data_IF_064088276367
#
_entry.id   IF_064088276367
#
_cell.length_a   1.000
_cell.length_b   1.000
_cell.length_c   1.000
_cell.angle_alpha   90.00
_cell.angle_beta   90.00
_cell.angle_gamma   90.00
#
_symmetry.space_group_name_H-M   'P 1'
#
loop_
_entity.id
_entity.type
_entity.pdbx_description
1 polymer ?
#
# COMPACT_ATOMS: atom_id res chain seq x y z
N UNK A 1 -62.34 -32.64 2.01
CA UNK A 1 -62.06 -31.17 2.42
C UNK A 1 -61.65 -30.40 1.03
N UNK A 2 -62.79 -29.70 0.68
CA UNK A 2 -62.07 -28.83 -1.20
C UNK A 2 -61.36 -28.07 -0.94
N UNK A 3 -61.19 -27.79 -2.42
CA UNK A 3 -60.68 -26.18 -2.43
C UNK A 3 -60.67 -26.52 -4.11
N UNK A 4 -61.63 -25.55 -5.14
CA UNK A 4 -61.27 -25.38 -6.61
C UNK A 4 -62.14 -23.94 -6.39
N UNK A 5 -60.74 -22.64 -7.59
CA UNK A 5 -61.18 -21.86 -7.88
C UNK A 5 -60.79 -21.04 -7.43
N UNK A 6 -60.63 -19.78 -8.13
CA UNK A 6 -59.08 -18.84 -9.13
C UNK A 6 -58.60 -18.03 -9.06
N UNK A 7 -58.17 -17.34 -9.92
CA UNK A 7 -58.08 -15.64 -10.62
C UNK A 7 -56.39 -15.65 -10.42
N UNK A 8 -55.59 -15.62 -11.81
CA UNK A 8 -55.30 -14.25 -12.57
C UNK A 8 -54.19 -13.91 -12.38
N UNK A 9 -52.99 -13.71 -13.17
CA UNK A 9 -52.86 -12.59 -14.51
C UNK A 9 -52.16 -13.10 -15.77
N UNK A 10 -52.74 -13.29 -16.47
CA UNK A 10 -52.30 -13.18 -17.78
C UNK A 10 -50.97 -12.19 -18.02
N UNK A 11 -49.79 -12.31 -17.64
CA UNK A 11 -48.52 -11.15 -17.68
C UNK A 11 -47.77 -11.75 -19.38
N UNK A 12 -47.99 -11.31 -20.69
CA UNK A 12 -46.87 -11.58 -21.43
C UNK A 12 -45.88 -10.52 -21.22
N UNK A 13 -44.34 -10.80 -21.24
CA UNK A 13 -43.34 -10.27 -21.13
C UNK A 13 -42.84 -11.56 -22.24
N UNK A 14 -42.70 -11.74 -23.14
CA UNK A 14 -41.84 -11.83 -23.91
C UNK A 14 -40.55 -10.84 -24.13
N UNK A 15 -39.56 -11.72 -24.10
CA UNK A 15 -38.36 -10.70 -24.87
C UNK A 15 -37.39 -10.51 -23.60
N UNK A 16 -37.21 -11.31 -22.88
CA UNK A 16 -35.43 -11.64 -21.90
C UNK A 16 -34.49 -12.56 -22.76
N UNK A 17 -33.29 -12.48 -23.17
CA UNK A 17 -32.63 -13.26 -23.46
C UNK A 17 -32.24 -14.35 -23.12
N UNK A 18 -31.43 -15.21 -23.44
CA UNK A 18 -31.41 -17.27 -23.14
C UNK A 18 -30.79 -17.08 -21.89
N UNK A 19 -30.90 -18.69 -21.37
CA UNK A 19 -30.61 -19.17 -20.44
C UNK A 19 -29.06 -19.45 -19.34
N UNK A 20 -29.20 -18.98 -18.19
CA UNK A 20 -27.67 -18.87 -17.97
C UNK A 20 -27.06 -19.98 -17.07
N UNK A 21 -27.45 -20.66 -18.00
CA UNK A 21 -27.40 -22.48 -17.94
C UNK A 21 -26.75 -23.41 -18.31
N UNK A 22 -26.33 -23.36 -19.51
CA UNK A 22 -25.70 -24.04 -20.25
C UNK A 22 -24.37 -24.13 -21.20
N UNK A 23 -23.39 -23.62 -20.44
CA UNK A 23 -22.28 -23.76 -20.90
C UNK A 23 -21.18 -23.91 -19.21
N UNK A 24 -21.18 -25.24 -18.89
CA UNK A 24 -19.91 -24.69 -17.71
C UNK A 24 -18.28 -25.91 -18.98
N UNK A 25 -18.71 -26.25 -19.55
CA UNK A 25 -17.25 -26.04 -20.20
C UNK A 25 -16.55 -25.32 -20.94
N UNK A 26 -14.96 -25.67 -20.00
CA UNK A 26 -14.16 -25.31 -20.49
C UNK A 26 -14.02 -23.67 -20.64
N UNK A 27 -13.91 -22.79 -19.92
CA UNK A 27 -12.72 -22.00 -19.39
C UNK A 27 -11.37 -22.98 -19.16
N UNK A 28 -11.08 -23.18 -20.04
CA UNK A 28 -9.49 -23.96 -20.63
C UNK A 28 -9.35 -22.48 -19.81
N UNK A 29 -8.19 -22.92 -19.13
CA UNK A 29 -6.93 -21.90 -18.44
C UNK A 29 -6.10 -21.96 -19.50
N UNK A 30 -6.57 -21.24 -20.37
CA UNK A 30 -5.53 -20.16 -21.35
C UNK A 30 -4.14 -19.87 -20.37
N UNK A 31 -2.90 -20.66 -20.54
CA UNK A 31 -1.84 -20.22 -19.69
C UNK A 31 -1.60 -18.96 -19.67
N UNK A 32 -2.39 -18.31 -18.88
CA UNK A 32 -2.23 -16.38 -18.75
C UNK A 32 -0.76 -16.79 -18.89
N UNK A 33 0.30 -16.43 -19.76
CA UNK A 33 2.07 -15.98 -19.68
C UNK A 33 1.79 -15.36 -18.10
N UNK A 34 2.48 -16.80 -17.32
CA UNK A 34 2.72 -16.09 -16.19
C UNK A 34 3.78 -15.20 -16.41
N UNK A 35 3.47 -13.82 -16.52
CA UNK A 35 3.74 -12.33 -16.96
C UNK A 35 4.92 -12.55 -15.60
N UNK A 36 6.11 -12.91 -16.38
CA UNK A 36 7.34 -12.34 -14.62
C UNK A 36 7.14 -11.26 -14.51
N UNK A 37 6.76 -10.62 -13.86
CA UNK A 37 6.63 -9.14 -13.74
C UNK A 37 7.97 -8.56 -13.44
N UNK A 38 8.08 -7.64 -13.81
CA UNK A 38 9.89 -7.05 -13.70
C UNK A 38 10.16 -7.37 -12.40
N UNK A 39 11.64 -7.47 -12.09
CA UNK A 39 12.21 -7.16 -11.15
C UNK A 39 12.42 -5.73 -10.45
N UNK A 40 12.74 -5.62 -9.17
CA UNK A 40 12.68 -4.34 -8.79
C UNK A 40 11.67 -3.16 -8.94
N UNK A 41 10.37 -3.79 -9.76
CA UNK A 41 8.56 -3.08 -9.45
C UNK A 41 8.54 -2.11 -8.35
N UNK A 42 9.29 -2.79 -7.41
CA UNK A 42 8.53 -2.22 -6.07
C UNK A 42 9.54 -1.12 -5.30
N UNK A 43 9.21 0.06 -4.71
CA UNK A 43 10.31 0.72 -3.82
C UNK A 43 10.12 0.06 -2.74
N UNK A 44 11.11 0.47 -1.70
CA UNK A 44 11.06 -0.23 -0.45
C UNK A 44 10.35 1.04 0.72
N UNK A 45 9.18 0.32 1.63
CA UNK A 45 8.23 1.41 2.06
C UNK A 45 8.84 2.43 3.14
N UNK A 46 10.03 1.68 3.84
CA UNK A 46 10.55 2.89 4.85
C UNK A 46 11.74 3.45 3.90
N UNK A 47 12.10 3.53 2.89
CA UNK A 47 13.13 4.65 1.97
C UNK A 47 11.68 5.34 1.57
N UNK A 48 10.57 5.10 1.13
CA UNK A 48 9.46 6.01 0.04
C UNK A 48 9.15 6.96 1.54
N UNK A 49 9.21 6.43 2.67
CA UNK A 49 8.68 7.33 4.30
C UNK A 49 9.28 8.30 4.41
N UNK A 50 10.72 8.04 4.18
CA UNK A 50 11.69 9.13 4.56
C UNK A 50 12.04 10.03 3.78
N UNK A 51 11.77 9.79 2.45
CA UNK A 51 11.63 10.28 0.94
C UNK A 51 10.70 11.67 1.03
N UNK A 52 9.62 10.91 1.48
CA UNK A 52 8.20 11.68 1.89
C UNK A 52 8.71 12.97 3.14
N UNK A 53 9.36 12.75 4.39
CA UNK A 53 9.07 13.60 5.38
C UNK A 53 10.50 14.24 4.84
N UNK A 54 12.10 13.75 3.83
CA UNK A 54 12.18 14.91 3.41
C UNK A 54 11.52 15.83 2.49
N UNK A 55 11.05 15.98 1.65
CA UNK A 55 10.02 16.84 1.25
C UNK A 55 9.17 18.15 2.36
N UNK A 56 9.21 17.35 2.98
CA UNK A 56 8.40 18.63 4.53
C UNK A 56 9.64 19.34 5.26
N UNK A 57 11.09 18.51 4.96
CA UNK A 57 12.02 19.53 5.48
C UNK A 57 12.59 20.51 4.54
N UNK A 58 12.54 19.79 3.10
CA UNK A 58 12.97 20.79 1.94
C UNK A 58 12.01 22.24 2.31
N UNK A 59 10.60 21.96 2.50
CA UNK A 59 9.67 22.81 2.91
C UNK A 59 10.08 23.98 3.94
N UNK A 60 10.31 23.68 5.09
CA UNK A 60 11.28 24.16 5.70
C UNK A 60 12.36 25.29 5.56
N UNK A 61 12.92 24.54 4.46
CA UNK A 61 14.37 25.39 3.74
C UNK A 61 13.99 26.34 2.88
N UNK A 62 12.90 26.19 2.39
CA UNK A 62 12.54 27.13 1.03
C UNK A 62 12.60 28.65 1.39
N UNK A 63 13.05 29.70 1.24
CA UNK A 63 13.36 30.78 2.12
C UNK A 63 11.94 31.48 1.19
N UNK A 64 11.18 31.33 0.18
CA UNK A 64 9.92 31.42 -0.30
C UNK A 64 8.94 31.40 0.70
N UNK A 65 9.10 30.42 1.61
CA UNK A 65 8.29 29.98 2.71
C UNK A 65 8.36 30.86 3.42
N UNK A 66 6.93 32.14 4.25
CA UNK A 66 7.33 32.67 5.43
C UNK A 66 7.78 31.93 6.70
N UNK A 67 8.60 32.76 7.18
CA UNK A 67 9.33 32.22 8.23
C UNK A 67 8.48 31.29 9.44
N UNK A 68 7.47 31.60 9.82
CA UNK A 68 6.89 31.27 11.01
C UNK A 68 6.51 29.64 10.34
N UNK A 69 6.04 30.06 9.14
CA UNK A 69 5.38 28.69 8.29
C UNK A 69 6.77 27.34 8.61
N UNK A 70 8.02 27.87 8.04
CA UNK A 70 9.53 27.50 8.09
C UNK A 70 9.18 26.57 9.07
N UNK A 71 9.51 27.14 10.12
CA UNK A 71 9.48 26.87 11.64
C UNK A 71 8.51 25.61 12.34
N UNK A 72 7.20 25.78 11.37
CA UNK A 72 5.87 24.92 11.19
C UNK A 72 6.45 23.48 10.58
N UNK A 73 6.79 23.67 9.88
CA UNK A 73 7.31 22.88 8.80
C UNK A 73 8.52 21.67 9.67
N UNK A 74 9.98 22.79 10.39
CA UNK A 74 10.73 22.04 10.96
C UNK A 74 9.63 20.90 11.95
N UNK A 75 9.27 21.49 13.03
CA UNK A 75 8.41 20.92 14.13
C UNK A 75 7.90 19.66 13.30
N UNK A 76 7.15 19.67 12.06
CA UNK A 76 6.09 18.68 11.74
C UNK A 76 7.00 17.53 11.36
N UNK A 77 8.02 18.03 10.69
CA UNK A 77 9.38 17.18 10.41
C UNK A 77 9.95 16.55 11.45
N UNK A 78 10.38 16.97 12.50
CA UNK A 78 10.83 16.73 13.89
C UNK A 78 9.59 15.18 14.34
N UNK A 79 8.60 15.90 14.17
CA UNK A 79 7.32 15.24 15.11
C UNK A 79 7.08 13.57 14.31
N UNK A 80 7.23 14.18 13.27
CA UNK A 80 6.79 12.67 11.72
C UNK A 80 8.34 11.88 12.47
N UNK A 81 9.15 12.34 12.15
CA UNK A 81 10.58 11.19 12.28
C UNK A 81 10.43 10.73 13.71
N UNK A 82 10.50 11.17 14.64
CA UNK A 82 10.41 10.60 15.79
C UNK A 82 9.25 9.27 16.10
N UNK A 83 7.81 9.86 15.51
CA UNK A 83 6.79 8.19 15.43
C UNK A 83 7.57 7.58 14.74
N UNK A 84 7.71 7.87 13.22
CA UNK A 84 8.54 6.95 12.50
C UNK A 84 9.60 6.23 13.28
N UNK A 85 10.59 6.31 14.10
CA UNK A 85 11.48 6.06 15.21
C UNK A 85 10.81 4.68 16.03
N UNK A 86 9.69 5.75 16.92
CA UNK A 86 9.08 4.83 18.20
C UNK A 86 8.44 3.68 17.41
N UNK A 87 7.61 3.82 16.24
CA UNK A 87 6.83 2.75 15.52
C UNK A 87 7.37 1.81 14.89
N UNK A 88 7.97 2.30 13.58
CA UNK A 88 8.35 1.69 12.52
C UNK A 88 9.67 1.11 13.01
N UNK A 89 10.98 1.35 13.01
CA UNK A 89 12.03 1.01 13.76
C UNK A 89 12.04 0.16 14.60
N UNK A 90 11.12 0.55 15.79
CA UNK A 90 10.75 -0.46 16.48
C UNK A 90 10.29 -1.78 16.03
N UNK A 91 9.19 -1.94 15.46
CA UNK A 91 8.66 -3.18 14.99
C UNK A 91 9.55 -3.86 13.82
N UNK A 92 10.45 -3.04 12.64
CA UNK A 92 11.79 -3.70 12.49
C UNK A 92 12.28 -4.37 12.72
N UNK A 93 13.11 -3.72 14.27
CA UNK A 93 14.11 -4.37 15.13
C UNK A 93 13.43 -5.42 15.86
N UNK A 94 12.25 -5.33 15.99
CA UNK A 94 11.63 -6.65 16.84
C UNK A 94 11.51 -7.64 15.93
N UNK A 95 11.16 -7.39 14.35
CA UNK A 95 11.04 -8.40 13.46
C UNK A 95 12.35 -9.21 13.27
N UNK A 96 13.74 -8.14 13.72
CA UNK A 96 14.92 -8.71 13.17
C UNK A 96 15.42 -9.80 14.65
N UNK A 97 14.58 -9.36 15.52
CA UNK A 97 15.48 -9.68 16.59
C UNK A 97 14.56 -11.07 16.36
N UNK A 98 13.55 -11.24 16.63
CA UNK A 98 12.69 -12.58 16.72
C UNK A 98 12.88 -13.79 15.31
N UNK A 99 13.92 -13.02 14.43
CA UNK A 99 14.39 -13.86 13.05
C UNK A 99 13.40 -14.03 12.11
N UNK A 100 12.87 -13.22 12.30
CA UNK A 100 11.80 -13.11 10.69
C UNK A 100 12.39 -12.46 9.57
N UNK A 101 13.17 -13.36 9.00
CA UNK A 101 14.01 -13.28 7.23
C UNK A 101 13.00 -12.72 6.43
N UNK A 102 12.30 -12.26 6.34
CA UNK A 102 10.73 -11.71 5.67
C UNK A 102 11.42 -10.68 5.15
N UNK A 103 12.02 -10.46 3.38
CA UNK A 103 12.17 -9.45 3.03
C UNK A 103 11.48 -8.50 2.40
N UNK A 104 11.71 -7.05 2.23
CA UNK A 104 10.74 -6.36 2.20
C UNK A 104 10.33 -6.73 0.57
N UNK A 105 9.43 -5.91 0.43
CA UNK A 105 8.46 -5.85 -1.14
C UNK A 105 9.62 -5.47 -2.41
N UNK A 106 10.69 -4.59 -2.21
CA UNK A 106 11.74 -4.25 -2.92
C UNK A 106 12.72 -5.39 -3.21
N UNK A 107 12.69 -6.65 -1.95
CA UNK A 107 13.93 -7.60 -1.77
C UNK A 107 14.97 -7.15 -0.70
N UNK A 108 15.10 -6.30 -0.07
CA UNK A 108 15.84 -5.63 0.93
C UNK A 108 15.76 -6.77 2.07
N UNK A 109 16.97 -6.84 2.82
CA UNK A 109 16.65 -7.62 4.08
C UNK A 109 16.79 -6.92 5.37
N UNK A 110 15.95 -7.08 6.63
CA UNK A 110 15.56 -6.29 7.24
C UNK A 110 16.76 -5.52 8.24
N UNK A 111 17.97 -6.24 8.04
CA UNK A 111 18.89 -5.32 8.31
C UNK A 111 19.49 -4.33 7.50
N UNK A 112 19.54 -5.00 6.18
CA UNK A 112 19.80 -3.38 4.97
C UNK A 112 18.58 -2.69 5.09
N UNK A 113 17.51 -2.65 5.33
CA UNK A 113 16.56 -1.75 5.49
C UNK A 113 17.07 -0.60 6.77
N UNK A 114 17.26 -1.57 7.57
CA UNK A 114 17.81 -0.39 8.82
C UNK A 114 19.00 0.50 8.84
N UNK A 115 20.10 -0.28 8.05
CA UNK A 115 20.96 0.50 7.53
C UNK A 115 20.58 1.63 6.76
N UNK A 116 20.01 1.36 5.73
CA UNK A 116 19.13 2.68 4.78
C UNK A 116 18.54 3.82 5.94
N UNK A 117 17.94 2.94 7.09
CA UNK A 117 16.81 4.24 7.48
C UNK A 117 18.15 4.92 8.89
N UNK A 118 19.27 4.44 9.18
CA UNK A 118 19.80 4.96 9.48
C UNK A 118 20.95 5.82 9.07
N UNK A 119 21.97 5.71 8.06
CA UNK A 119 22.35 6.66 6.64
C UNK A 119 20.94 8.03 6.83
N UNK A 120 20.00 7.56 6.28
CA UNK A 120 19.06 8.51 5.60
C UNK A 120 18.94 9.36 6.67
N UNK A 121 18.37 9.19 8.27
CA UNK A 121 18.33 10.34 8.82
C UNK A 121 19.39 11.30 9.80
N UNK A 122 20.34 10.32 9.47
CA UNK A 122 21.82 10.86 9.87
C UNK A 122 21.81 12.31 8.83
N UNK A 123 21.39 11.97 6.88
CA UNK A 123 21.73 13.31 6.57
C UNK A 123 20.87 14.13 6.54
N UNK A 124 19.22 13.37 6.58
CA UNK A 124 18.22 14.54 6.96
C UNK A 124 18.95 15.59 8.19
N UNK A 125 19.20 15.01 9.43
CA UNK A 125 19.06 15.41 10.74
C UNK A 125 20.53 16.65 10.76
N UNK A 126 21.19 16.29 9.49
CA UNK A 126 22.55 17.63 9.63
C UNK A 126 22.19 18.49 9.26
N UNK A 127 21.08 18.87 8.02
CA UNK A 127 20.79 19.52 7.25
C UNK A 127 20.08 20.78 8.00
#
# INVERSE_FOLDING_TARGET
MAAHRPHTVAGVVSDLEPDIDADLGGYEESPRDALQLPQGRFLDRERSWLAFNERVLELAEDPETPLLERANFLAIFASNLDEFFMVRVAGLKRRIATGVATRSASGLQPREVLEMIWSRSRELMAR
#
